data_IF_851958530619
#
_entry.id   IF_851958530619
#
_cell.length_a   1.000
_cell.length_b   1.000
_cell.length_c   1.000
_cell.angle_alpha   90.00
_cell.angle_beta   90.00
_cell.angle_gamma   90.00
#
_symmetry.space_group_name_H-M   'P 1'
#
loop_
_entity.id
_entity.type
_entity.pdbx_description
1 polymer ?
#
# COMPACT_ATOMS: atom_id res chain seq x y z
N UNK A 1 -7.91 11.95 -16.38
CA UNK A 1 -6.66 11.91 -17.47
C UNK A 1 -6.04 13.01 -16.34
N UNK A 2 -4.53 12.85 -16.39
CA UNK A 2 -3.61 13.43 -15.47
C UNK A 2 -3.36 14.54 -15.74
N UNK A 3 -3.28 15.48 -15.00
CA UNK A 3 -3.03 17.16 -15.89
C UNK A 3 -1.42 17.17 -15.47
N UNK A 4 -0.69 18.46 -15.91
CA UNK A 4 0.74 18.77 -16.35
C UNK A 4 1.41 18.80 -14.40
N UNK A 5 0.52 19.15 -13.81
CA UNK A 5 0.96 19.15 -12.39
C UNK A 5 0.86 17.76 -11.96
N UNK A 6 0.19 16.83 -11.63
CA UNK A 6 0.12 15.92 -11.39
C UNK A 6 1.49 15.10 -11.86
N UNK A 7 1.65 15.29 -13.25
CA UNK A 7 3.01 14.99 -13.95
C UNK A 7 4.26 14.76 -13.01
N UNK A 8 3.76 16.17 -13.04
CA UNK A 8 5.19 17.04 -12.50
C UNK A 8 5.52 16.34 -10.64
N UNK A 9 4.64 16.26 -10.43
CA UNK A 9 4.53 15.48 -8.72
C UNK A 9 4.99 13.91 -8.90
N UNK A 10 3.99 13.34 -9.68
CA UNK A 10 4.87 11.86 -10.18
C UNK A 10 6.19 11.92 -10.10
N UNK A 11 6.63 12.36 -11.53
CA UNK A 11 7.88 12.54 -11.44
C UNK A 11 9.27 12.85 -10.38
N UNK A 12 8.91 12.89 -9.17
CA UNK A 12 9.73 13.21 -8.07
C UNK A 12 9.93 11.54 -7.59
N UNK A 13 8.80 10.84 -7.29
CA UNK A 13 8.45 10.12 -6.96
C UNK A 13 9.24 8.67 -8.37
N UNK A 14 8.87 8.93 -9.28
CA UNK A 14 9.69 8.31 -10.38
C UNK A 14 11.04 8.23 -10.31
N UNK A 15 11.57 9.34 -10.22
CA UNK A 15 13.25 9.63 -10.46
C UNK A 15 13.57 8.73 -8.83
N UNK A 16 12.78 9.09 -8.09
CA UNK A 16 13.40 8.64 -6.25
C UNK A 16 13.75 7.06 -6.47
N UNK A 17 12.03 6.06 -7.04
CA UNK A 17 12.65 5.15 -7.13
C UNK A 17 13.30 4.70 -8.04
N UNK A 18 14.02 5.15 -9.34
CA UNK A 18 14.55 4.67 -10.19
C UNK A 18 16.01 4.72 -9.66
N UNK A 19 16.27 6.10 -8.70
CA UNK A 19 17.90 6.40 -8.11
C UNK A 19 17.92 4.98 -7.26
N UNK A 20 16.56 5.20 -6.25
CA UNK A 20 17.28 3.63 -5.81
C UNK A 20 17.05 2.10 -6.27
N UNK A 21 16.43 1.78 -7.25
CA UNK A 21 16.67 0.70 -8.24
C UNK A 21 18.48 0.85 -8.49
N UNK A 22 18.86 2.03 -9.22
CA UNK A 22 20.13 2.09 -9.95
C UNK A 22 21.24 1.99 -8.73
N UNK A 23 20.94 1.93 -7.85
CA UNK A 23 22.26 1.75 -6.51
C UNK A 23 21.31 0.72 -5.99
N UNK A 24 20.71 -0.66 -6.24
CA UNK A 24 19.96 -1.05 -6.04
C UNK A 24 19.65 -1.08 -3.98
N UNK A 25 19.29 0.27 -3.63
CA UNK A 25 19.33 0.51 -1.90
C UNK A 25 17.51 0.34 -1.85
N UNK A 26 17.52 0.40 -0.82
CA UNK A 26 15.91 -0.04 -0.23
C UNK A 26 15.43 0.77 -0.50
N UNK A 27 13.58 0.68 -1.15
CA UNK A 27 12.82 1.63 -1.24
C UNK A 27 11.50 1.54 -0.81
N UNK A 28 11.50 2.66 0.23
CA UNK A 28 10.62 2.47 1.06
C UNK A 28 9.45 3.59 0.50
N UNK A 29 7.79 3.06 0.20
CA UNK A 29 7.14 4.08 -0.18
C UNK A 29 5.95 4.48 0.81
N UNK A 30 5.83 5.48 1.69
CA UNK A 30 5.15 5.92 2.55
C UNK A 30 3.67 6.42 2.12
N UNK A 31 2.70 5.67 1.97
CA UNK A 31 1.11 6.79 1.74
C UNK A 31 0.56 7.10 2.73
N UNK A 32 0.13 8.49 2.81
CA UNK A 32 -0.79 8.95 3.52
C UNK A 32 -1.65 9.39 3.43
N UNK A 33 -3.41 9.30 3.92
CA UNK A 33 -4.17 9.78 4.14
C UNK A 33 -4.94 10.38 5.69
N UNK A 34 -5.20 11.05 5.41
CA UNK A 34 -6.46 11.52 6.58
C UNK A 34 -6.41 10.50 7.79
N UNK A 35 -7.35 9.43 7.43
CA UNK A 35 -7.93 8.56 8.21
C UNK A 35 -7.08 7.34 8.36
N UNK A 36 -6.37 7.03 7.23
CA UNK A 36 -5.66 5.76 6.55
C UNK A 36 -6.47 4.58 6.83
N UNK A 37 -7.97 4.87 6.22
CA UNK A 37 -8.97 3.52 6.13
C UNK A 37 -9.19 2.76 5.10
N UNK A 38 -8.83 4.14 3.86
CA UNK A 38 -9.32 4.00 2.96
C UNK A 38 -7.92 3.85 1.61
N UNK A 39 -7.79 5.28 1.01
CA UNK A 39 -6.95 5.07 -0.20
C UNK A 39 -5.45 5.00 0.57
N UNK A 40 -4.97 5.77 1.04
CA UNK A 40 -3.33 5.04 1.54
C UNK A 40 -3.43 3.66 1.94
N UNK A 41 -5.07 2.72 2.42
CA UNK A 41 -4.45 1.53 2.24
C UNK A 41 -4.17 0.86 1.35
N UNK A 42 -5.14 0.97 0.31
CA UNK A 42 -5.41 0.65 -1.33
C UNK A 42 -4.02 1.26 -1.61
N UNK A 43 -2.97 2.43 -1.73
CA UNK A 43 -2.26 2.53 -2.55
C UNK A 43 -1.19 1.44 -1.69
N UNK A 44 -0.68 1.15 -0.39
CA UNK A 44 -0.03 0.44 -0.06
C UNK A 44 0.39 -1.27 -0.87
N UNK A 45 -1.25 -1.35 -0.49
CA UNK A 45 -1.38 -2.94 -1.09
C UNK A 45 -1.11 -2.78 -2.38
N UNK A 46 -1.36 -2.19 -3.58
CA UNK A 46 -1.36 -1.80 -5.11
C UNK A 46 0.03 -1.61 -5.13
N UNK A 47 0.88 -0.72 -4.34
CA UNK A 47 2.44 -0.64 -4.84
C UNK A 47 3.20 -2.06 -4.71
N UNK A 48 2.92 -2.53 -3.45
CA UNK A 48 3.69 -3.96 -3.41
C UNK A 48 3.23 -5.10 -4.19
N UNK A 49 2.22 -4.97 -4.78
CA UNK A 49 2.06 -6.03 -5.46
C UNK A 49 2.00 -5.75 -6.93
N UNK A 50 2.35 -3.93 -7.33
CA UNK A 50 3.18 -3.88 -8.70
C UNK A 50 4.54 -4.05 -8.30
N UNK A 51 5.15 -3.58 -7.57
CA UNK A 51 6.71 -4.00 -7.07
C UNK A 51 6.76 -5.01 -7.41
N UNK A 52 6.26 -6.32 -6.76
CA UNK A 52 6.38 -7.82 -6.79
C UNK A 52 6.19 -8.06 -8.48
N UNK A 53 4.77 -7.80 -9.09
CA UNK A 53 4.54 -8.16 -10.22
C UNK A 53 5.78 -7.76 -11.65
N UNK A 54 6.15 -6.56 -11.58
CA UNK A 54 6.89 -5.75 -12.14
C UNK A 54 8.45 -6.05 -11.89
N UNK A 55 8.69 -7.10 -10.84
CA UNK A 55 10.24 -7.59 -10.46
C UNK A 55 11.34 -6.19 -9.66
N UNK A 56 10.31 -5.03 -8.57
CA UNK A 56 11.06 -4.49 -8.24
C UNK A 56 11.70 -4.94 -7.08
N UNK A 57 12.91 -5.02 -7.07
CA UNK A 57 13.37 -5.51 -6.01
C UNK A 57 13.56 -4.45 -4.37
N UNK A 58 13.31 -5.01 -3.49
CA UNK A 58 13.90 -4.15 -2.15
C UNK A 58 12.99 -3.24 -2.17
N UNK A 59 11.64 -2.68 -2.74
CA UNK A 59 10.23 -2.46 -2.24
C UNK A 59 9.35 -2.91 -0.76
N UNK A 60 9.27 -1.92 0.04
CA UNK A 60 8.54 -1.64 1.49
C UNK A 60 7.68 -0.39 1.16
N UNK A 61 6.60 -1.06 1.18
CA UNK A 61 4.86 -0.04 1.22
C UNK A 61 4.38 0.13 2.39
N UNK A 62 3.85 1.34 2.74
CA UNK A 62 3.65 1.53 4.29
C UNK A 62 2.26 2.63 3.54
N UNK A 63 1.78 2.08 4.88
CA UNK A 63 0.25 3.32 5.22
C UNK A 63 0.73 3.56 6.49
N UNK A 64 -0.29 5.16 6.16
CA UNK A 64 -0.82 5.87 7.92
C UNK A 64 -1.85 7.03 7.15
N UNK A 65 -1.91 7.62 8.81
CA UNK A 65 -2.45 8.81 8.65
C UNK A 65 -2.97 9.80 10.05
N UNK A 66 -3.58 10.36 10.00
CA UNK A 66 -3.46 11.76 11.19
C UNK A 66 -4.40 11.68 12.65
N UNK A 67 -5.82 11.16 11.94
CA UNK A 67 -7.30 10.76 12.43
C UNK A 67 -7.23 9.16 12.65
N UNK A 68 -7.40 9.25 13.63
CA UNK A 68 -7.72 7.66 14.55
C UNK A 68 -9.16 7.10 13.94
N UNK A 69 -9.07 5.96 12.98
CA UNK A 69 -10.65 5.37 12.68
C UNK A 69 -10.07 3.71 12.41
N UNK A 70 -10.95 2.77 11.61
CA UNK A 70 -10.76 1.50 11.43
C UNK A 70 -10.37 1.49 10.13
N UNK A 71 -9.84 0.10 9.72
CA UNK A 71 -9.83 -0.28 7.98
C UNK A 71 -10.96 -0.27 7.67
N UNK A 72 -11.67 0.24 6.74
CA UNK A 72 -12.52 0.59 5.85
C UNK A 72 -13.74 -0.38 5.11
N UNK A 73 -14.33 -1.20 5.74
CA UNK A 73 -14.35 -2.89 5.33
C UNK A 73 -14.63 -2.75 3.89
N UNK A 74 -15.17 -1.85 3.01
CA UNK A 74 -14.83 -1.86 1.56
C UNK A 74 -13.63 -1.84 0.89
N UNK A 75 -12.80 -1.60 1.61
CA UNK A 75 -11.22 -2.03 0.78
C UNK A 75 -11.16 -3.62 0.58
N UNK A 76 -11.20 -3.99 2.00
CA UNK A 76 -11.24 -5.65 2.33
C UNK A 76 -12.15 -6.48 1.22
N UNK A 77 -13.64 -6.07 1.00
CA UNK A 77 -14.60 -6.56 -0.21
C UNK A 77 -13.71 -6.42 -1.04
N UNK A 78 -13.55 -4.88 -1.77
CA UNK A 78 -12.96 -4.71 -3.47
C UNK A 78 -11.92 -5.92 -3.61
N UNK A 79 -10.92 -5.95 -2.33
CA UNK A 79 -9.60 -6.38 -2.66
C UNK A 79 -10.10 -8.28 -2.85
N UNK A 80 -10.69 -8.68 -2.27
CA UNK A 80 -11.35 -9.66 -2.27
C UNK A 80 -11.75 -10.00 -3.70
N UNK A 81 -13.18 -9.24 -4.03
CA UNK A 81 -13.58 -9.01 -5.35
C UNK A 81 -12.39 -9.17 -7.00
N UNK A 82 -11.22 -8.63 -6.45
CA UNK A 82 -9.91 -8.56 -7.06
C UNK A 82 -9.04 -9.66 -7.42
N UNK A 83 -9.36 -10.73 -6.57
CA UNK A 83 -8.72 -11.92 -6.75
C UNK A 83 -8.05 -12.19 -5.33
N UNK A 84 -7.20 -11.10 -4.40
CA UNK A 84 -6.60 -10.97 -3.20
C UNK A 84 -7.38 -11.83 -2.34
N UNK A 85 -6.35 -13.06 -1.75
CA UNK A 85 -6.70 -13.33 -0.24
C UNK A 85 -6.75 -12.59 0.86
N UNK A 86 -7.75 -12.35 1.13
CA UNK A 86 -7.40 -11.63 2.62
C UNK A 86 -7.85 -12.28 4.04
N UNK A 87 -7.48 -12.56 5.10
CA UNK A 87 -7.55 -13.04 6.13
C UNK A 87 -7.88 -12.22 7.18
N UNK A 88 -8.64 -11.78 8.05
CA UNK A 88 -8.87 -11.57 9.62
C UNK A 88 -7.71 -11.76 10.41
N UNK A 89 -6.80 -11.28 10.82
CA UNK A 89 -5.98 -11.34 12.19
C UNK A 89 -6.19 -11.57 13.60
N UNK A 90 -6.97 -10.54 13.25
CA UNK A 90 -7.66 -10.12 14.91
C UNK A 90 -8.73 -9.20 14.86
N UNK A 91 -9.29 -9.27 15.74
CA UNK A 91 -10.54 -8.60 16.47
C UNK A 91 -10.72 -7.61 16.76
N UNK A 92 -11.48 -6.81 16.98
CA UNK A 92 -12.08 -5.12 17.67
C UNK A 92 -12.17 -4.19 17.43
N UNK A 93 -11.78 -3.35 17.42
CA UNK A 93 -12.27 -1.79 16.85
C UNK A 93 -11.02 -1.30 15.95
N UNK A 94 -9.75 -1.84 15.67
CA UNK A 94 -8.88 -1.82 14.67
C UNK A 94 -8.27 -2.92 14.21
N UNK A 95 -9.07 -4.27 13.45
CA UNK A 95 -9.21 -5.22 13.10
C UNK A 95 -7.61 -5.15 12.14
N UNK A 96 -6.61 -5.59 12.36
CA UNK A 96 -6.17 -6.63 11.31
C UNK A 96 -6.04 -7.26 10.32
N UNK A 97 -5.88 -7.28 9.26
CA UNK A 97 -5.99 -7.92 8.01
C UNK A 97 -4.53 -8.57 7.40
N UNK A 98 -4.35 -9.60 7.23
CA UNK A 98 -3.56 -10.25 5.92
C UNK A 98 -4.15 -9.91 4.63
N UNK A 99 -3.31 -9.58 3.53
CA UNK A 99 -3.81 -8.96 2.28
C UNK A 99 -2.69 -10.11 1.63
N UNK A 100 -3.09 -11.17 0.95
CA UNK A 100 -1.74 -11.99 -0.02
C UNK A 100 -2.33 -11.68 -1.70
N UNK A 101 -1.17 -11.05 -2.07
CA UNK A 101 -1.60 -11.41 -3.40
C UNK A 101 -1.09 -12.19 -4.41
N UNK A 102 -0.07 -13.19 -4.14
CA UNK A 102 0.84 -14.71 -4.21
C UNK A 102 0.39 -15.33 -2.87
N UNK A 103 0.02 -16.59 -3.24
CA UNK A 103 0.20 -17.64 -2.03
C UNK A 103 1.28 -18.01 -1.47
N UNK A 104 2.60 -17.56 -2.30
CA UNK A 104 3.84 -17.99 -1.85
C UNK A 104 4.54 -16.62 -1.19
N UNK A 105 4.12 -15.61 -1.59
CA UNK A 105 4.17 -14.23 -1.29
C UNK A 105 3.85 -13.64 0.22
N UNK A 106 4.90 -13.08 1.20
CA UNK A 106 4.41 -12.16 2.53
C UNK A 106 3.53 -11.88 2.16
N UNK A 107 2.44 -11.62 3.51
CA UNK A 107 0.99 -10.61 3.25
C UNK A 107 1.64 -9.05 3.39
N UNK A 108 0.43 -8.52 2.66
CA UNK A 108 0.85 -6.78 3.05
C UNK A 108 -0.31 -6.61 4.28
N UNK A 109 0.34 -6.41 5.46
CA UNK A 109 -0.72 -5.87 6.63
C UNK A 109 -1.24 -4.69 6.62
N UNK A 110 -2.98 -4.37 6.80
CA UNK A 110 -3.88 -3.69 6.27
C UNK A 110 -4.35 -3.56 7.77
N UNK A 111 -4.42 -2.33 8.41
CA UNK A 111 -4.59 -1.89 9.80
C UNK A 111 -4.81 -0.55 9.62
N UNK A 112 -5.69 0.22 10.39
CA UNK A 112 -4.97 1.90 10.57
C UNK A 112 -3.39 1.81 11.79
N UNK A 113 -2.97 3.21 11.19
CA UNK A 113 -1.68 3.15 11.68
C UNK A 113 -1.43 4.61 12.00
N UNK A 114 -2.08 5.04 12.91
CA UNK A 114 -1.37 6.40 13.72
C UNK A 114 0.05 6.95 12.59
N UNK A 115 0.08 8.23 12.72
CA UNK A 115 1.76 8.77 12.44
C UNK A 115 2.08 9.37 12.68
#
# INVERSE_FOLDING_TARGET
MITDTAKGRLQVLIDYVQQQVNHQQQINLHFICTHNSRRSQLAQIWAQTAAAYYRILNVSCYSGGTETTSLYVKVIAILCKQGFQVYKITDGNNPVYAVKYNANALPVIGFFKNI
#
